data_IF_227204614164
#
_entry.id   IF_227204614164
#
_cell.length_a   1.000
_cell.length_b   1.000
_cell.length_c   1.000
_cell.angle_alpha   90.00
_cell.angle_beta   90.00
_cell.angle_gamma   90.00
#
_symmetry.space_group_name_H-M   'P 1'
#
loop_
_entity.id
_entity.type
_entity.pdbx_description
1 polymer ?
#
# COMPACT_ATOMS: atom_id res chain seq x y z
N UNK A 1 -40.70 -10.90 -47.92
CA UNK A 1 -41.26 -12.27 -48.10
C UNK A 1 -40.92 -12.36 -46.82
N UNK A 2 -40.57 -12.10 -45.76
CA UNK A 2 -41.97 -12.59 -44.16
C UNK A 2 -42.14 -13.64 -44.34
N UNK A 3 -41.57 -14.67 -43.26
CA UNK A 3 -42.66 -14.74 -42.24
C UNK A 3 -41.75 -16.29 -41.29
N UNK A 4 -41.56 -16.62 -40.29
CA UNK A 4 -42.26 -15.55 -38.99
C UNK A 4 -41.41 -16.38 -37.78
N UNK A 5 -41.30 -14.39 -37.47
CA UNK A 5 -41.08 -14.61 -35.55
C UNK A 5 -42.53 -14.47 -35.36
N UNK A 6 -42.31 -15.29 -33.95
CA UNK A 6 -43.48 -15.00 -32.41
C UNK A 6 -43.06 -16.22 -31.78
N UNK A 7 -42.45 -16.48 -30.35
CA UNK A 7 -43.11 -15.53 -28.81
C UNK A 7 -42.37 -15.27 -28.28
N UNK A 8 -41.88 -13.86 -27.99
CA UNK A 8 -42.43 -13.62 -26.53
C UNK A 8 -42.62 -14.17 -24.70
N UNK A 9 -41.80 -14.21 -24.17
CA UNK A 9 -41.38 -13.27 -23.22
C UNK A 9 -43.21 -12.33 -22.68
N UNK A 10 -43.17 -13.39 -21.51
CA UNK A 10 -44.02 -12.92 -20.38
C UNK A 10 -44.27 -13.17 -18.74
N UNK A 11 -43.95 -12.76 -17.93
CA UNK A 11 -44.60 -12.93 -16.91
C UNK A 11 -44.03 -14.40 -15.97
N UNK A 12 -42.76 -13.75 -15.00
CA UNK A 12 -43.03 -13.92 -13.61
C UNK A 12 -42.49 -12.61 -12.96
N UNK A 13 -44.01 -11.95 -12.39
CA UNK A 13 -43.58 -11.22 -11.44
C UNK A 13 -44.74 -11.64 -10.36
N UNK A 14 -44.03 -10.81 -8.69
CA UNK A 14 -45.65 -11.73 -7.45
C UNK A 14 -45.15 -12.20 -6.95
N UNK A 15 -44.27 -12.75 -6.40
CA UNK A 15 -44.29 -13.29 -4.80
C UNK A 15 -43.21 -12.68 -3.94
N UNK A 16 -42.73 -11.76 -3.59
CA UNK A 16 -41.54 -10.85 -2.49
C UNK A 16 -42.97 -10.57 -2.01
N UNK A 17 -42.75 -10.25 -0.44
CA UNK A 17 -43.52 -9.52 0.07
C UNK A 17 -42.93 -7.83 0.71
N UNK A 18 -43.59 -7.00 0.49
CA UNK A 18 -43.27 -5.40 0.39
C UNK A 18 -42.29 -5.75 2.12
N UNK A 19 -41.43 -5.73 1.64
CA UNK A 19 -40.11 -4.74 3.04
C UNK A 19 -40.60 -3.30 2.70
N UNK A 20 -40.90 -2.53 3.94
CA UNK A 20 -40.90 -1.27 3.64
C UNK A 20 -39.35 -0.49 3.55
N UNK A 21 -39.21 0.10 2.42
CA UNK A 21 -38.00 1.07 2.28
C UNK A 21 -37.55 1.97 3.81
N UNK A 22 -36.54 1.10 4.31
CA UNK A 22 -35.76 2.35 5.52
C UNK A 22 -34.96 3.43 4.39
N UNK A 23 -35.19 4.50 4.66
CA UNK A 23 -34.41 5.71 4.01
C UNK A 23 -32.93 5.72 5.47
N UNK A 24 -32.11 5.22 5.27
CA UNK A 24 -30.97 4.86 6.22
C UNK A 24 -29.61 4.71 5.42
N UNK A 25 -29.77 5.11 4.19
CA UNK A 25 -28.06 5.33 3.32
C UNK A 25 -27.88 6.45 3.29
N UNK A 26 -27.65 7.12 4.32
CA UNK A 26 -26.95 8.94 3.86
C UNK A 26 -25.51 8.31 3.95
N UNK A 27 -24.53 8.13 3.12
CA UNK A 27 -23.47 8.06 3.56
C UNK A 27 -22.27 6.28 4.12
N UNK A 28 -22.39 5.80 3.10
CA UNK A 28 -21.68 4.72 3.34
C UNK A 28 -19.84 5.02 3.40
N UNK A 29 -19.60 5.83 4.42
CA UNK A 29 -18.09 5.85 4.70
C UNK A 29 -17.32 4.89 5.02
N UNK A 30 -16.20 3.97 4.10
CA UNK A 30 -15.43 2.95 4.26
C UNK A 30 -14.86 3.53 5.70
N UNK A 31 -15.02 2.82 6.68
CA UNK A 31 -14.13 2.49 7.71
C UNK A 31 -12.70 2.08 7.39
N UNK A 32 -11.53 3.25 7.58
CA UNK A 32 -10.31 2.82 7.45
C UNK A 32 -9.65 2.31 8.87
N UNK A 33 -8.85 1.39 8.67
CA UNK A 33 -8.12 1.12 9.83
C UNK A 33 -7.00 0.71 9.01
N UNK A 34 -5.43 0.77 10.55
CA UNK A 34 -4.21 0.87 10.04
C UNK A 34 -3.16 0.49 11.06
N UNK A 35 -2.19 0.25 10.97
CA UNK A 35 -0.71 -0.19 11.83
C UNK A 35 0.16 0.18 11.54
N UNK A 36 0.93 1.36 12.19
CA UNK A 36 1.62 1.72 12.48
C UNK A 36 3.19 1.04 13.46
N UNK A 37 4.55 1.10 13.00
CA UNK A 37 5.31 0.27 13.18
C UNK A 37 6.35 1.23 13.33
N UNK A 38 7.72 1.42 14.72
CA UNK A 38 8.58 1.99 14.97
C UNK A 38 9.46 2.04 13.87
N UNK A 39 9.56 3.47 13.26
CA UNK A 39 10.03 3.87 12.20
C UNK A 39 11.69 3.37 11.80
N UNK A 40 12.73 2.97 13.03
CA UNK A 40 13.65 2.40 12.81
C UNK A 40 13.74 0.75 12.59
N UNK A 41 13.00 0.16 13.32
CA UNK A 41 12.85 -1.29 13.59
C UNK A 41 12.08 -1.65 11.89
N UNK A 42 11.37 -0.83 11.52
CA UNK A 42 10.25 -1.03 10.07
C UNK A 42 11.49 -1.03 9.41
N UNK A 43 12.78 0.12 9.50
CA UNK A 43 13.44 -0.25 8.32
C UNK A 43 14.56 -1.29 8.03
N UNK A 44 14.91 -1.24 9.50
CA UNK A 44 15.59 -2.51 9.42
C UNK A 44 14.82 -3.95 8.99
N UNK A 45 13.55 -4.24 9.34
CA UNK A 45 12.76 -5.25 9.10
C UNK A 45 12.83 -5.56 7.33
N UNK A 46 12.37 -4.15 6.38
CA UNK A 46 12.70 -4.49 5.53
C UNK A 46 14.16 -4.72 4.74
N UNK A 47 14.67 -3.92 5.53
CA UNK A 47 16.08 -4.13 5.05
C UNK A 47 16.62 -5.85 4.51
N UNK A 48 15.94 -6.23 5.87
CA UNK A 48 16.17 -7.97 5.50
C UNK A 48 15.65 -8.73 4.69
N UNK A 49 14.16 -7.98 4.77
CA UNK A 49 13.20 -8.70 4.28
C UNK A 49 13.13 -8.73 2.62
N UNK A 50 13.56 -7.20 2.00
CA UNK A 50 13.96 -7.53 0.42
C UNK A 50 15.50 -8.64 0.49
N UNK A 51 16.24 -8.86 1.36
CA UNK A 51 17.24 -10.00 1.18
C UNK A 51 17.13 -11.22 1.26
N UNK A 52 15.84 -11.23 1.92
CA UNK A 52 15.83 -13.31 2.18
C UNK A 52 16.27 -13.50 0.56
N UNK A 53 16.78 -14.96 1.05
CA UNK A 53 17.24 -15.43 -0.63
C UNK A 53 15.40 -15.91 -0.81
N UNK A 54 14.23 -16.51 -0.40
CA UNK A 54 12.97 -16.69 -0.68
C UNK A 54 12.49 -15.65 -1.37
N UNK A 55 12.72 -13.61 -1.38
CA UNK A 55 12.23 -12.81 -2.38
C UNK A 55 12.58 -12.67 -3.68
N UNK A 56 13.83 -13.42 -3.96
CA UNK A 56 14.40 -13.76 -5.06
C UNK A 56 14.33 -15.06 -5.64
N UNK A 57 13.80 -16.15 -5.44
CA UNK A 57 14.01 -17.26 -5.87
C UNK A 57 12.90 -18.15 -6.60
N UNK A 58 11.29 -16.86 -5.83
CA UNK A 58 10.52 -17.01 -6.77
C UNK A 58 10.27 -15.90 -7.50
N UNK A 59 10.55 -15.23 -8.03
CA UNK A 59 10.82 -13.86 -8.67
C UNK A 59 11.85 -14.45 -10.05
N UNK A 60 12.88 -15.32 -9.61
CA UNK A 60 14.03 -15.92 -10.77
C UNK A 60 13.32 -16.77 -11.37
N UNK A 61 12.01 -17.43 -10.68
CA UNK A 61 11.40 -19.04 -11.68
C UNK A 61 10.56 -17.89 -12.54
N UNK A 62 9.41 -16.83 -11.95
CA UNK A 62 8.93 -16.11 -13.09
C UNK A 62 9.21 -15.25 -13.76
N UNK A 63 10.76 -15.09 -13.83
CA UNK A 63 11.43 -13.86 -14.79
C UNK A 63 12.78 -14.38 -14.64
N UNK A 64 13.33 -15.52 -15.83
CA UNK A 64 14.38 -16.44 -15.87
C UNK A 64 15.80 -15.30 -16.43
N UNK A 65 14.92 -14.71 -16.86
CA UNK A 65 16.28 -13.57 -17.72
C UNK A 65 16.77 -12.47 -16.85
N UNK A 66 15.85 -12.15 -15.57
CA UNK A 66 16.03 -11.34 -14.93
C UNK A 66 17.47 -11.27 -13.74
N UNK A 67 18.44 -10.58 -13.65
CA UNK A 67 20.06 -11.17 -12.92
C UNK A 67 19.76 -11.15 -11.50
N UNK A 68 20.06 -11.95 -10.83
CA UNK A 68 20.07 -12.44 -9.36
C UNK A 68 21.29 -11.10 -9.00
N UNK A 69 20.96 -10.58 -7.31
CA UNK A 69 21.55 -9.33 -6.81
C UNK A 69 23.01 -10.04 -6.60
N UNK A 70 23.78 -8.75 -6.45
CA UNK A 70 25.53 -9.63 -6.09
C UNK A 70 25.11 -10.51 -4.92
N UNK A 71 25.91 -11.42 -4.77
CA UNK A 71 25.85 -11.98 -3.18
C UNK A 71 26.04 -11.49 -2.02
N UNK A 72 27.39 -10.58 -2.35
CA UNK A 72 28.21 -9.23 -1.23
C UNK A 72 26.80 -8.42 -0.59
N UNK A 73 26.03 -7.99 -1.81
CA UNK A 73 24.94 -6.87 -1.25
C UNK A 73 23.82 -7.87 -0.33
N UNK A 74 23.35 -9.20 -0.62
CA UNK A 74 22.42 -9.83 -0.21
C UNK A 74 23.37 -10.34 1.23
N UNK A 75 24.42 -10.70 1.61
CA UNK A 75 25.11 -10.90 2.74
C UNK A 75 25.32 -9.93 4.07
N UNK A 76 25.84 -8.36 3.05
CA UNK A 76 26.11 -7.28 3.90
C UNK A 76 24.76 -7.19 4.84
N UNK A 77 25.37 -6.57 6.62
CA UNK A 77 24.51 -6.37 7.63
C UNK A 77 24.67 -5.32 7.61
N UNK A 78 22.98 -4.57 8.15
CA UNK A 78 22.23 -3.50 8.65
C UNK A 78 23.16 -2.15 8.51
N UNK A 79 24.69 -2.69 9.81
CA UNK A 79 25.30 -1.78 10.13
C UNK A 79 26.16 -1.06 9.77
N UNK A 80 26.92 -2.29 9.01
CA UNK A 80 28.23 -2.15 7.79
C UNK A 80 27.24 -1.51 6.30
N UNK A 81 25.94 -1.88 6.82
CA UNK A 81 25.39 -0.55 5.00
C UNK A 81 25.62 1.02 5.46
N UNK A 82 24.52 0.85 6.82
CA UNK A 82 25.11 2.89 7.66
C UNK A 82 26.10 3.01 7.65
N UNK A 83 27.48 2.31 8.19
CA UNK A 83 28.67 2.90 8.23
C UNK A 83 29.23 2.81 6.95
N UNK A 84 29.31 2.60 5.94
CA UNK A 84 29.60 2.43 4.49
C UNK A 84 28.73 3.80 4.18
N UNK A 85 27.46 4.24 3.82
CA UNK A 85 26.59 5.16 3.98
C UNK A 85 26.71 4.68 2.57
N UNK A 86 25.97 3.43 2.47
CA UNK A 86 25.29 2.89 0.99
C UNK A 86 23.83 3.80 0.76
N UNK A 87 23.32 3.79 -0.04
CA UNK A 87 22.67 4.43 -0.42
C UNK A 87 20.78 4.41 -0.01
N UNK A 88 20.80 2.57 -0.05
CA UNK A 88 19.46 1.90 0.88
C UNK A 88 19.43 2.01 2.51
N UNK A 89 20.39 2.47 2.76
CA UNK A 89 20.46 2.93 4.66
C UNK A 89 20.71 4.52 4.64
N UNK A 90 21.03 5.44 3.75
CA UNK A 90 20.88 6.83 3.99
C UNK A 90 18.95 7.28 3.59
N UNK A 91 19.06 8.43 4.72
CA UNK A 91 17.59 8.82 4.87
C UNK A 91 17.82 10.24 4.88
N UNK A 92 17.74 10.63 3.85
CA UNK A 92 18.15 12.21 3.20
C UNK A 92 17.19 13.13 3.25
N UNK A 93 16.40 14.00 4.20
CA UNK A 93 15.30 14.53 3.66
C UNK A 93 15.21 15.45 2.57
N UNK A 94 14.20 15.52 1.65
CA UNK A 94 13.94 15.89 0.51
C UNK A 94 13.12 14.78 -0.80
N UNK A 95 14.59 13.81 0.04
CA UNK A 95 14.35 12.56 -1.37
C UNK A 95 13.12 12.59 -1.63
N UNK A 96 12.84 12.09 -3.04
CA UNK A 96 11.53 11.70 -3.74
C UNK A 96 11.81 10.46 -4.58
N UNK A 97 12.41 9.52 -3.87
CA UNK A 97 12.88 8.16 -4.52
C UNK A 97 11.30 7.87 -4.63
N UNK A 98 11.52 7.40 -6.36
CA UNK A 98 9.77 6.73 -6.40
C UNK A 98 10.66 4.83 -6.75
N UNK A 99 10.98 4.06 -5.95
CA UNK A 99 10.45 2.80 -5.67
C UNK A 99 9.84 2.35 -4.99
N UNK A 100 9.45 0.54 -5.88
CA UNK A 100 8.38 -0.37 -5.27
C UNK A 100 8.77 -0.48 -3.71
N UNK A 101 8.19 0.10 -2.75
CA UNK A 101 8.63 -0.38 -1.27
C UNK A 101 9.61 0.23 -0.60
N UNK A 102 8.98 1.81 -0.53
CA UNK A 102 9.86 2.70 -0.19
C UNK A 102 9.42 2.37 1.40
N UNK A 103 10.06 1.87 2.45
CA UNK A 103 9.52 0.97 3.70
C UNK A 103 9.95 2.22 4.74
N UNK A 104 10.37 3.33 4.18
CA UNK A 104 11.38 4.75 4.87
C UNK A 104 10.33 5.51 5.17
N UNK A 105 9.45 5.62 4.70
CA UNK A 105 8.26 6.49 4.19
C UNK A 105 6.15 6.23 5.10
N UNK A 106 6.23 6.13 5.89
CA UNK A 106 5.16 5.92 6.79
C UNK A 106 4.20 6.71 6.29
N UNK A 107 4.82 7.94 6.89
CA UNK A 107 4.15 9.03 6.43
C UNK A 107 3.18 9.40 5.01
N UNK A 108 3.69 8.97 4.19
CA UNK A 108 3.53 9.00 2.84
C UNK A 108 2.08 8.04 2.85
N UNK A 109 2.26 6.91 2.99
CA UNK A 109 0.77 6.30 3.27
C UNK A 109 -0.40 6.45 3.89
N UNK A 110 -0.42 7.63 5.00
CA UNK A 110 -1.55 8.56 4.93
C UNK A 110 -1.74 9.77 4.93
N UNK A 111 -0.65 10.35 4.00
CA UNK A 111 -0.38 11.85 3.32
C UNK A 111 -1.21 11.60 2.15
N UNK A 112 -1.16 10.57 1.68
CA UNK A 112 -1.95 10.29 0.43
C UNK A 112 -0.77 10.68 -0.62
N UNK A 113 -1.30 10.53 -2.34
CA UNK A 113 -0.54 10.47 -3.29
C UNK A 113 -0.12 12.15 -3.81
N UNK A 114 -0.43 13.06 -3.42
CA UNK A 114 0.07 14.05 -3.63
C UNK A 114 1.66 14.40 -3.87
N UNK A 115 1.99 14.74 -4.36
CA UNK A 115 3.46 15.72 -4.90
C UNK A 115 3.96 16.25 -3.26
N UNK A 116 3.28 16.50 -2.76
CA UNK A 116 3.66 16.92 -1.40
C UNK A 116 3.93 16.18 -0.43
N UNK A 117 3.60 14.93 -0.70
CA UNK A 117 3.24 14.17 0.44
C UNK A 117 4.84 13.01 0.27
N UNK A 118 5.88 13.61 -1.12
CA UNK A 118 6.30 12.95 -1.44
C UNK A 118 7.94 12.87 -0.54
N UNK A 119 8.34 14.19 -0.61
CA UNK A 119 9.33 14.19 0.01
C UNK A 119 9.71 13.60 1.38
N UNK A 120 10.95 12.95 1.78
CA UNK A 120 11.16 11.97 2.84
C UNK A 120 11.25 13.30 3.89
N UNK A 121 10.85 12.70 4.78
CA UNK A 121 11.08 13.74 6.01
C UNK A 121 10.50 15.03 6.19
N UNK A 122 9.74 15.39 5.31
CA UNK A 122 8.70 16.54 5.14
C UNK A 122 7.90 17.12 6.32
N UNK A 123 7.81 18.23 6.79
CA UNK A 123 6.95 18.70 7.89
C UNK A 123 5.82 19.07 7.62
N UNK A 124 5.39 19.38 6.30
CA UNK A 124 4.24 20.01 5.54
C UNK A 124 3.26 17.90 5.53
N UNK A 125 4.02 16.97 4.76
CA UNK A 125 3.22 15.61 4.67
C UNK A 125 3.15 14.92 6.08
N UNK A 126 4.11 15.39 6.83
CA UNK A 126 3.69 15.45 8.45
C UNK A 126 2.33 15.55 8.80
N UNK A 127 2.32 16.76 8.46
CA UNK A 127 1.12 17.65 9.53
C UNK A 127 -0.02 16.86 8.54
N UNK A 128 -0.21 16.54 7.32
CA UNK A 128 -1.25 16.22 6.58
C UNK A 128 -1.67 15.25 7.09
N UNK A 129 -0.51 13.92 7.34
CA UNK A 129 -0.99 12.78 7.75
C UNK A 129 -1.27 12.55 9.26
N UNK A 130 -1.03 13.60 9.65
CA UNK A 130 -1.74 13.53 11.18
C UNK A 130 -2.91 13.85 11.44
N UNK A 131 -3.19 14.97 10.69
CA UNK A 131 -5.02 15.36 10.19
C UNK A 131 -5.94 14.14 9.74
N UNK A 132 -5.46 13.57 8.46
CA UNK A 132 -5.92 12.11 7.84
C UNK A 132 -6.14 11.34 8.93
N UNK A 133 -5.06 10.95 9.90
CA UNK A 133 -5.34 9.74 10.86
C UNK A 133 -6.17 10.38 12.15
N UNK A 134 -6.13 10.86 12.45
CA UNK A 134 -7.31 11.74 13.20
C UNK A 134 -8.47 12.14 13.01
N UNK A 135 -8.79 12.66 11.98
CA UNK A 135 -9.97 12.65 10.98
C UNK A 135 -10.93 11.43 10.12
N UNK A 136 -9.79 10.66 9.71
CA UNK A 136 -10.54 9.69 8.64
C UNK A 136 -10.35 7.53 9.24
N UNK A 137 -8.97 7.79 9.89
CA UNK A 137 -8.88 6.55 10.35
C UNK A 137 -9.67 5.81 11.97
N UNK A 138 -10.71 4.99 11.23
CA UNK A 138 -11.19 4.88 12.75
C UNK A 138 -10.46 4.14 13.88
N UNK A 139 -9.34 3.81 12.98
CA UNK A 139 -8.38 3.23 14.50
C UNK A 139 -7.13 2.95 13.61
N UNK A 140 -5.98 3.93 14.16
CA UNK A 140 -4.21 3.32 14.33
C UNK A 140 -3.72 2.35 14.94
N UNK A 141 -3.40 1.44 14.88
CA UNK A 141 -3.20 0.52 15.96
C UNK A 141 -1.03 0.69 15.94
N UNK A 142 -0.24 0.27 16.71
CA UNK A 142 1.20 0.27 16.62
C UNK A 142 1.40 -1.38 17.00
N UNK A 143 2.53 -1.57 16.23
CA UNK A 143 3.26 -3.11 16.63
C UNK A 143 4.63 -2.48 17.33
#
# INVERSE_FOLDING_TARGET
>A
MELLRRLAIRNQFAWFPLIPHQPHISSMFATQTSQVRDPVERVISWYYYVRAPWYYVERKRAFPDLPLPDPAWLKKDFETCVLSGDRECRYQEGETHEGIGDHRRQTLFFCGHEPQCTPFNSNEALQRAKRVVEQQYAVVGRN
#
